data_IF_396839972257
#
_entry.id   IF_396839972257
#
_cell.length_a   1.000
_cell.length_b   1.000
_cell.length_c   1.000
_cell.angle_alpha   90.00
_cell.angle_beta   90.00
_cell.angle_gamma   90.00
#
_symmetry.space_group_name_H-M   'P 1'
#
loop_
_entity.id
_entity.type
_entity.pdbx_description
1 polymer ?
#
# COMPACT_ATOMS: atom_id res chain seq x y z
N UNK A 1 -19.60 45.11 -35.76
CA UNK A 1 -19.49 44.70 -34.28
C UNK A 1 -19.60 43.23 -34.22
N UNK A 2 -18.30 42.11 -33.85
CA UNK A 2 -18.46 41.09 -33.38
C UNK A 2 -18.74 40.31 -32.59
N UNK A 3 -19.13 39.27 -32.47
CA UNK A 3 -20.21 38.32 -31.42
C UNK A 3 -18.71 38.07 -31.14
N UNK A 4 -18.93 37.97 -30.30
CA UNK A 4 -17.69 37.34 -29.08
C UNK A 4 -17.98 35.82 -28.39
N UNK A 5 -16.35 35.40 -29.28
CA UNK A 5 -16.49 33.63 -29.37
C UNK A 5 -16.32 33.37 -27.54
N UNK A 6 -16.91 32.34 -26.91
CA UNK A 6 -16.47 31.82 -25.65
C UNK A 6 -15.68 31.02 -25.64
N UNK A 7 -14.20 30.94 -25.21
CA UNK A 7 -13.49 29.67 -25.36
C UNK A 7 -13.71 29.13 -23.72
N UNK A 8 -14.01 27.95 -24.58
CA UNK A 8 -14.52 26.85 -24.43
C UNK A 8 -12.80 26.14 -23.54
N UNK A 9 -12.32 26.68 -22.48
CA UNK A 9 -11.73 26.12 -21.72
C UNK A 9 -11.73 24.51 -21.46
N UNK A 10 -11.11 23.82 -22.26
CA UNK A 10 -10.58 22.38 -22.77
C UNK A 10 -9.98 22.13 -21.75
N UNK A 11 -10.43 21.11 -20.19
CA UNK A 11 -9.34 20.91 -19.21
C UNK A 11 -8.90 19.54 -19.84
N UNK A 12 -7.98 19.71 -20.06
CA UNK A 12 -6.83 18.58 -20.89
C UNK A 12 -6.54 18.32 -18.90
N UNK A 13 -7.29 16.96 -18.63
CA UNK A 13 -6.65 16.18 -17.51
C UNK A 13 -6.23 15.27 -17.66
N UNK A 14 -4.99 15.48 -18.19
CA UNK A 14 -3.82 14.07 -17.63
C UNK A 14 -4.28 13.19 -17.07
N UNK A 15 -4.56 12.09 -17.34
CA UNK A 15 -4.64 11.00 -16.41
C UNK A 15 -3.69 10.44 -16.00
N UNK A 16 -3.01 11.14 -15.00
CA UNK A 16 -2.12 10.06 -13.69
C UNK A 16 -3.34 9.10 -13.03
N UNK A 17 -2.32 8.24 -13.04
CA UNK A 17 -3.10 6.98 -12.31
C UNK A 17 -2.82 8.04 -10.56
N UNK A 18 -3.55 7.91 -9.25
CA UNK A 18 -3.74 8.35 -8.08
C UNK A 18 -2.29 7.29 -7.86
N UNK A 19 -1.93 8.53 -7.00
CA UNK A 19 -0.86 8.51 -6.21
C UNK A 19 -1.53 7.18 -5.15
N UNK A 20 -0.74 6.83 -5.01
CA UNK A 20 -1.40 5.90 -3.71
C UNK A 20 -0.96 6.62 -1.89
N UNK A 21 -2.44 6.72 -1.65
CA UNK A 21 -2.51 7.90 -0.57
C UNK A 21 -0.90 7.64 0.10
N UNK A 22 -0.17 9.17 0.27
CA UNK A 22 0.75 8.97 1.23
C UNK A 22 0.41 8.11 2.34
N UNK A 23 0.73 7.34 2.61
CA UNK A 23 1.21 7.03 4.28
C UNK A 23 1.10 8.24 4.85
N UNK A 24 -0.11 8.86 5.69
CA UNK A 24 -0.26 10.06 6.62
C UNK A 24 0.97 8.57 7.96
N UNK A 25 1.90 9.65 8.19
CA UNK A 25 2.93 9.21 9.08
C UNK A 25 2.05 9.82 10.11
N UNK A 26 1.74 9.34 11.14
CA UNK A 26 0.84 9.80 12.10
C UNK A 26 1.85 10.97 13.17
N UNK A 27 1.94 12.09 12.57
CA UNK A 27 3.36 13.03 13.32
C UNK A 27 2.32 14.31 14.10
N UNK A 28 3.02 13.87 15.09
CA UNK A 28 2.02 14.94 16.46
C UNK A 28 1.67 14.15 17.88
N UNK A 29 0.59 14.15 18.32
CA UNK A 29 0.05 14.13 19.96
C UNK A 29 -0.92 13.24 19.79
N UNK A 30 -1.23 11.72 19.74
CA UNK A 30 -1.52 10.82 19.51
C UNK A 30 -3.17 10.77 19.88
N UNK A 31 -3.17 11.81 20.76
CA UNK A 31 -4.80 12.45 21.60
C UNK A 31 -5.42 13.00 20.45
N UNK A 32 -4.35 14.31 19.62
CA UNK A 32 -5.00 14.80 18.34
C UNK A 32 -6.08 14.43 17.46
N UNK A 33 -5.18 12.99 17.09
CA UNK A 33 -5.65 11.72 16.24
C UNK A 33 -7.59 11.10 17.09
N UNK A 34 -7.33 10.73 18.20
CA UNK A 34 -7.94 10.18 19.43
C UNK A 34 -9.64 11.29 18.87
N UNK A 35 -9.30 12.27 19.06
CA UNK A 35 -10.50 13.50 19.49
C UNK A 35 -10.80 13.80 18.27
N UNK A 36 -10.17 13.69 17.06
CA UNK A 36 -10.31 13.84 15.90
C UNK A 36 -11.05 12.55 15.10
N UNK A 37 -10.99 11.56 15.50
CA UNK A 37 -12.08 10.70 15.32
C UNK A 37 -13.11 10.32 15.99
N UNK A 38 -13.47 10.74 16.98
CA UNK A 38 -14.35 11.02 17.97
C UNK A 38 -15.14 11.88 17.82
N UNK A 39 -14.52 13.26 16.84
CA UNK A 39 -15.46 14.23 16.77
C UNK A 39 -16.21 14.09 15.54
N UNK A 40 -15.78 12.51 14.71
CA UNK A 40 -16.41 12.88 13.23
C UNK A 40 -17.19 12.27 13.07
N UNK A 41 -18.37 12.65 12.19
CA UNK A 41 -19.67 12.03 11.84
C UNK A 41 -19.96 10.66 11.90
N UNK A 42 -18.74 10.16 10.50
CA UNK A 42 -18.83 8.33 10.90
C UNK A 42 -18.19 7.88 11.48
N UNK A 43 -18.06 8.07 12.68
CA UNK A 43 -17.52 7.21 13.66
C UNK A 43 -18.68 6.49 14.11
N UNK A 44 -18.20 4.56 14.25
CA UNK A 44 -19.28 3.69 14.75
C UNK A 44 -19.46 3.29 16.23
N UNK A 45 -20.14 2.83 16.59
CA UNK A 45 -20.38 1.96 18.00
C UNK A 45 -18.90 1.71 18.60
N UNK A 46 -18.01 1.22 17.58
CA UNK A 46 -17.22 0.33 17.95
C UNK A 46 -15.88 1.79 18.52
N UNK A 47 -15.74 2.82 18.28
CA UNK A 47 -15.17 4.21 18.50
C UNK A 47 -15.46 5.01 19.46
N UNK A 48 -16.63 4.46 19.44
CA UNK A 48 -17.55 5.22 21.19
C UNK A 48 -17.17 4.22 22.40
N UNK A 49 -17.71 2.91 21.85
CA UNK A 49 -17.14 1.80 22.93
C UNK A 49 -15.54 1.69 23.71
N UNK A 50 -14.63 2.43 23.09
CA UNK A 50 -13.30 1.89 23.31
C UNK A 50 -12.67 3.49 23.39
N UNK A 51 -13.95 4.68 22.98
CA UNK A 51 -13.15 6.19 23.30
C UNK A 51 -12.47 6.39 24.84
N UNK A 52 -12.82 6.66 25.60
CA UNK A 52 -12.34 7.00 26.80
C UNK A 52 -11.01 5.89 26.59
N UNK A 53 -10.51 4.75 26.98
CA UNK A 53 -9.27 4.02 27.09
C UNK A 53 -8.56 4.67 25.70
N UNK A 54 -8.86 4.80 24.89
CA UNK A 54 -8.12 5.19 23.45
C UNK A 54 -7.44 6.33 23.86
N UNK A 55 -8.05 7.08 24.35
CA UNK A 55 -7.71 8.60 24.91
C UNK A 55 -6.62 8.35 26.01
N UNK A 56 -7.06 7.83 27.49
CA UNK A 56 -6.14 7.41 28.03
C UNK A 56 -5.20 6.90 27.53
N UNK A 57 -4.80 5.87 26.66
CA UNK A 57 -3.51 5.49 26.28
C UNK A 57 -3.02 6.15 25.69
N UNK A 58 -3.54 7.11 24.69
CA UNK A 58 -2.95 7.90 23.74
C UNK A 58 -2.45 9.46 24.63
N UNK A 59 -3.03 9.33 25.77
CA UNK A 59 -2.10 10.34 26.67
C UNK A 59 -1.03 10.08 27.24
N UNK A 60 -1.00 8.64 27.38
CA UNK A 60 0.22 8.28 28.31
C UNK A 60 1.48 7.66 27.46
N UNK A 61 1.36 7.42 26.02
CA UNK A 61 1.57 7.36 24.82
C UNK A 61 2.60 8.86 25.10
N UNK A 62 1.58 10.23 24.71
CA UNK A 62 2.39 11.32 24.77
C UNK A 62 3.01 12.08 25.46
N UNK A 63 2.60 11.31 26.85
CA UNK A 63 3.73 11.67 27.91
C UNK A 63 4.62 11.33 28.03
N UNK A 64 5.16 10.18 26.92
CA UNK A 64 6.20 9.39 27.60
C UNK A 64 6.89 9.56 26.17
N UNK A 65 6.69 10.31 24.97
CA UNK A 65 7.38 9.92 23.88
C UNK A 65 8.50 10.76 23.59
N UNK A 66 8.83 11.63 24.66
CA UNK A 66 10.69 11.55 24.29
C UNK A 66 11.44 10.55 24.95
N UNK A 67 10.99 10.14 26.29
CA UNK A 67 11.64 8.78 26.74
C UNK A 67 11.52 7.96 25.49
N UNK A 68 10.67 7.41 24.87
CA UNK A 68 10.61 6.67 23.95
C UNK A 68 11.07 6.51 22.67
N UNK A 69 11.37 7.92 22.36
CA UNK A 69 11.76 8.76 21.71
C UNK A 69 13.84 8.09 21.74
N UNK A 70 13.69 8.47 23.02
CA UNK A 70 15.36 8.56 24.05
C UNK A 70 15.87 6.86 23.80
N UNK A 71 14.56 6.00 24.04
CA UNK A 71 14.86 4.52 24.27
C UNK A 71 15.37 3.85 22.64
N UNK A 72 14.32 4.30 21.80
CA UNK A 72 14.62 3.75 20.50
C UNK A 72 16.30 4.72 19.46
N UNK A 73 17.02 5.40 20.19
CA UNK A 73 18.11 6.13 19.98
C UNK A 73 19.01 5.54 20.67
N UNK A 74 19.15 4.59 21.37
CA UNK A 74 20.09 3.92 22.27
C UNK A 74 20.67 3.02 20.93
N UNK A 75 22.00 2.93 20.93
CA UNK A 75 22.92 2.52 20.18
C UNK A 75 22.29 0.77 20.26
N UNK A 76 22.07 -0.36 19.58
CA UNK A 76 21.84 -2.03 20.00
C UNK A 76 23.48 -2.20 20.91
N UNK A 77 23.21 -3.11 21.88
CA UNK A 77 24.39 -3.28 22.40
C UNK A 77 25.38 -3.73 21.33
N UNK A 78 26.39 -3.37 21.29
CA UNK A 78 27.35 -3.55 20.87
C UNK A 78 27.81 -5.19 20.98
N UNK A 79 27.12 -6.44 19.69
CA UNK A 79 27.17 -7.46 19.65
C UNK A 79 28.43 -8.10 20.26
N UNK A 80 27.96 -8.80 21.97
CA UNK A 80 28.96 -9.42 23.08
C UNK A 80 28.45 -9.62 24.05
N UNK A 81 27.25 -9.33 23.90
CA UNK A 81 26.15 -9.44 25.82
C UNK A 81 24.85 -10.33 25.58
N UNK A 82 24.44 -10.72 23.98
CA UNK A 82 23.17 -11.81 23.94
C UNK A 82 23.48 -13.44 24.13
N UNK A 83 23.50 -13.40 25.24
CA UNK A 83 23.10 -14.93 25.78
C UNK A 83 22.39 -15.78 24.68
N UNK A 84 23.32 -17.07 24.38
CA UNK A 84 22.96 -17.73 22.86
C UNK A 84 21.77 -17.66 22.45
N UNK A 85 21.56 -16.89 21.73
CA UNK A 85 19.92 -16.78 21.56
C UNK A 85 20.20 -17.74 20.03
N UNK A 86 19.17 -18.68 19.64
CA UNK A 86 19.13 -19.69 18.47
C UNK A 86 19.71 -18.45 17.81
N UNK A 87 20.61 -19.41 16.73
CA UNK A 87 21.05 -18.58 15.38
C UNK A 87 19.98 -17.63 14.69
N UNK A 88 20.31 -16.36 14.69
CA UNK A 88 18.95 -15.36 14.15
C UNK A 88 18.34 -15.67 12.81
N UNK A 89 17.20 -16.34 12.94
CA UNK A 89 16.36 -16.02 11.32
C UNK A 89 16.48 -15.96 10.17
N UNK A 90 17.29 -14.51 10.60
CA UNK A 90 17.89 -13.15 9.51
C UNK A 90 19.30 -13.06 9.83
N UNK A 91 20.71 -13.06 8.90
CA UNK A 91 21.52 -12.25 8.94
C UNK A 91 21.75 -11.53 8.44
N UNK A 92 22.38 -10.03 8.77
CA UNK A 92 22.41 -8.84 8.32
C UNK A 92 24.12 -9.34 7.06
N UNK A 93 23.59 -8.41 5.84
CA UNK A 93 24.83 -8.68 4.53
C UNK A 93 24.76 -7.26 3.96
N UNK A 94 25.71 -6.57 3.94
CA UNK A 94 26.17 -5.26 3.40
C UNK A 94 25.51 -5.28 2.30
N UNK A 95 24.67 -4.32 1.78
CA UNK A 95 24.59 -3.87 0.34
C UNK A 95 24.90 -2.23 0.32
N UNK A 96 25.93 -2.12 -0.36
CA UNK A 96 26.04 -0.55 -0.33
C UNK A 96 26.34 0.04 0.97
N UNK A 97 25.23 1.26 1.13
CA UNK A 97 25.81 2.03 2.12
C UNK A 97 24.71 2.07 3.24
N UNK A 98 24.11 0.37 3.48
CA UNK A 98 23.54 -0.21 4.27
C UNK A 98 23.90 -1.65 4.63
N UNK A 99 22.66 -2.45 5.30
CA UNK A 99 22.92 -3.95 5.09
C UNK A 99 21.33 -4.55 4.99
N UNK A 100 20.98 -5.21 4.03
CA UNK A 100 19.59 -6.25 4.35
C UNK A 100 19.86 -7.48 5.56
N UNK A 101 18.63 -7.67 5.66
CA UNK A 101 18.40 -8.79 6.25
C UNK A 101 17.95 -10.03 5.63
N UNK A 102 18.74 -11.50 4.95
CA UNK A 102 19.07 -12.21 4.64
C UNK A 102 18.41 -13.49 5.18
N UNK A 103 17.79 -14.32 4.95
CA UNK A 103 17.05 -15.41 6.11
C UNK A 103 17.76 -16.77 5.82
N UNK A 104 18.55 -16.97 6.83
CA UNK A 104 19.77 -17.80 6.84
C UNK A 104 19.36 -19.24 6.72
N UNK A 105 18.14 -19.82 6.69
CA UNK A 105 17.76 -20.99 5.99
C UNK A 105 17.72 -20.93 4.44
N UNK A 106 17.98 -19.68 3.85
CA UNK A 106 17.62 -19.46 2.54
C UNK A 106 16.01 -19.12 2.64
N UNK A 107 15.33 -18.86 1.22
CA UNK A 107 14.06 -18.32 1.38
C UNK A 107 13.43 -19.68 0.97
N UNK A 108 12.33 -20.27 1.94
CA UNK A 108 10.68 -21.17 1.56
C UNK A 108 9.75 -20.36 1.26
N UNK A 109 8.89 -20.87 0.34
CA UNK A 109 7.73 -20.07 0.40
C UNK A 109 6.62 -21.20 1.14
N UNK A 110 5.46 -20.30 1.73
CA UNK A 110 4.57 -20.61 2.39
C UNK A 110 3.78 -21.08 1.84
N UNK A 111 3.82 -22.60 2.47
CA UNK A 111 2.51 -23.74 1.85
C UNK A 111 0.98 -22.96 2.22
N UNK A 112 1.03 -22.08 3.61
CA UNK A 112 -0.30 -21.36 3.95
C UNK A 112 -0.97 -20.62 3.01
N UNK A 113 -1.99 -20.62 2.34
CA UNK A 113 -2.59 -20.17 1.66
C UNK A 113 -3.31 -18.67 2.40
N UNK A 114 -4.27 -18.40 2.38
CA UNK A 114 -4.65 -16.68 3.28
C UNK A 114 -4.64 -16.99 4.63
N UNK A 115 -4.39 -16.17 4.95
CA UNK A 115 -4.50 -16.07 6.39
C UNK A 115 -4.81 -14.58 6.98
N UNK A 116 -5.51 -14.81 8.21
CA UNK A 116 -6.24 -13.45 8.85
C UNK A 116 -5.30 -13.07 9.97
N UNK A 117 -4.61 -12.06 10.24
CA UNK A 117 -3.83 -11.51 11.27
C UNK A 117 -4.95 -10.81 12.08
N UNK A 118 -5.97 -10.31 13.39
CA UNK A 118 -6.18 -9.52 13.99
C UNK A 118 -5.51 -8.72 14.96
N UNK A 119 -5.97 -7.08 14.76
CA UNK A 119 -5.37 -6.26 15.20
C UNK A 119 -6.24 -5.55 15.95
N UNK A 120 -6.79 -5.30 17.19
CA UNK A 120 -7.61 -4.14 17.92
C UNK A 120 -7.67 -3.44 18.90
N UNK A 121 -8.47 -2.55 19.21
CA UNK A 121 -8.73 -2.04 20.83
C UNK A 121 -8.68 -3.20 21.82
N UNK A 122 -9.11 -3.68 22.02
CA UNK A 122 -9.28 -5.45 22.96
C UNK A 122 -7.83 -5.31 23.53
N UNK A 123 -7.22 -5.95 22.51
CA UNK A 123 -5.85 -6.65 22.72
C UNK A 123 -4.33 -5.71 23.31
N UNK A 124 -4.56 -4.34 22.79
CA UNK A 124 -3.50 -3.24 22.91
C UNK A 124 -4.21 -2.67 24.42
N UNK A 125 -5.76 -2.76 24.78
CA UNK A 125 -6.32 -2.29 26.07
C UNK A 125 -5.66 -3.38 27.09
N UNK A 126 -5.79 -4.80 26.65
CA UNK A 126 -5.26 -6.05 28.11
C UNK A 126 -3.56 -5.78 27.91
N UNK A 127 -2.87 -5.18 26.94
CA UNK A 127 -1.48 -5.39 26.28
C UNK A 127 -0.89 -4.11 27.45
N UNK A 128 -1.80 -3.05 27.26
CA UNK A 128 -1.52 -1.70 28.02
C UNK A 128 -1.54 -1.81 29.54
N UNK A 129 -2.54 -2.59 30.04
CA UNK A 129 -3.35 -2.80 31.32
C UNK A 129 -2.12 -3.25 32.16
N UNK A 130 -1.47 -4.59 31.66
CA UNK A 130 -0.35 -5.37 31.82
C UNK A 130 0.92 -4.52 32.28
N UNK A 131 1.23 -3.20 31.36
CA UNK A 131 2.64 -2.55 31.68
C UNK A 131 2.57 -1.39 31.93
N UNK A 132 1.34 -0.60 32.30
CA UNK A 132 0.88 0.86 32.19
C UNK A 132 1.69 1.75 33.80
N UNK A 133 2.49 0.62 34.30
CA UNK A 133 3.11 1.01 35.61
C UNK A 133 4.54 0.71 35.28
N UNK A 134 4.97 -0.36 34.34
CA UNK A 134 6.63 -0.42 34.20
C UNK A 134 7.69 0.79 33.24
N UNK A 135 8.42 1.47 33.99
CA UNK A 135 9.15 2.19 33.33
C UNK A 135 8.91 2.20 31.66
N UNK A 136 9.73 3.37 31.30
CA UNK A 136 9.96 2.81 29.24
C UNK A 136 11.09 1.65 28.82
N UNK A 137 10.11 0.66 28.63
CA UNK A 137 11.35 -0.51 28.00
C UNK A 137 10.50 -0.38 26.48
N UNK A 138 11.01 -1.81 26.22
CA UNK A 138 10.76 -2.21 24.48
C UNK A 138 8.88 -2.73 24.23
N UNK A 139 7.89 -2.74 25.62
CA UNK A 139 6.85 -2.69 25.69
C UNK A 139 6.14 -1.44 25.20
N UNK A 140 6.86 -0.16 25.80
CA UNK A 140 6.25 1.11 25.81
C UNK A 140 6.54 1.47 24.13
N UNK A 141 7.67 1.06 23.99
CA UNK A 141 7.66 1.52 22.31
C UNK A 141 6.77 0.17 21.34
N UNK A 142 6.84 -0.85 21.61
CA UNK A 142 6.00 -1.54 21.08
C UNK A 142 4.51 -1.31 20.85
N UNK A 143 4.15 -0.99 21.92
CA UNK A 143 2.69 -0.57 21.96
C UNK A 143 2.14 0.82 21.43
N UNK A 144 3.45 1.77 21.43
CA UNK A 144 3.39 3.08 20.82
C UNK A 144 3.00 3.27 19.42
N UNK A 145 4.05 1.88 18.98
CA UNK A 145 4.04 1.16 17.03
C UNK A 145 2.47 0.82 17.04
N UNK A 146 1.96 0.34 17.81
CA UNK A 146 0.87 -0.67 17.88
C UNK A 146 -0.42 0.40 17.38
N UNK A 147 -0.63 1.23 18.98
CA UNK A 147 -1.53 2.04 18.94
C UNK A 147 -1.10 2.73 17.88
N UNK A 148 -0.47 3.62 17.20
CA UNK A 148 -0.16 4.49 15.28
C UNK A 148 -0.90 3.67 14.66
N UNK A 149 -0.02 2.54 14.20
CA UNK A 149 -0.83 1.62 13.00
C UNK A 149 -2.66 1.70 13.47
N UNK A 150 -3.08 1.19 14.33
CA UNK A 150 -4.44 1.37 14.61
C UNK A 150 -5.05 2.55 14.10
N UNK A 151 -4.37 3.98 15.04
CA UNK A 151 -4.82 5.14 14.95
C UNK A 151 -5.09 5.58 13.66
N UNK A 152 -3.81 5.26 12.28
CA UNK A 152 -3.99 5.54 11.14
C UNK A 152 -5.20 4.86 10.54
N UNK A 153 -5.19 3.29 10.33
CA UNK A 153 -6.75 2.60 10.17
C UNK A 153 -7.65 3.53 10.54
N UNK A 154 -7.92 3.83 11.66
CA UNK A 154 -9.42 4.41 12.15
C UNK A 154 -9.58 6.00 11.68
N UNK A 155 -8.58 6.34 11.64
CA UNK A 155 -8.27 8.06 10.70
C UNK A 155 -8.64 7.27 9.39
N UNK A 156 -8.21 6.48 8.55
CA UNK A 156 -8.70 6.20 7.23
C UNK A 156 -10.18 5.54 7.05
N UNK A 157 -10.32 4.84 8.16
CA UNK A 157 -11.81 4.08 7.68
C UNK A 157 -12.79 5.52 8.65
N UNK A 158 -12.63 6.27 9.51
CA UNK A 158 -14.12 7.25 9.43
C UNK A 158 -13.75 8.53 9.09
N UNK A 159 -12.47 9.13 9.22
CA UNK A 159 -12.18 10.62 8.33
C UNK A 159 -11.98 10.45 6.88
N UNK A 160 -11.13 9.43 6.22
CA UNK A 160 -10.86 10.30 5.06
C UNK A 160 -11.80 8.57 4.74
N UNK A 161 -13.25 8.14 4.99
CA UNK A 161 -13.74 7.13 3.98
C UNK A 161 -13.23 6.01 3.31
N UNK A 162 -12.30 5.59 3.56
CA UNK A 162 -11.38 4.59 3.06
C UNK A 162 -11.91 2.77 3.64
N UNK A 163 -12.55 2.18 2.54
CA UNK A 163 -13.65 1.38 2.68
C UNK A 163 -12.38 -0.27 3.16
N UNK A 164 -12.38 -0.23 4.43
CA UNK A 164 -11.84 -1.64 5.01
C UNK A 164 -13.02 -2.99 4.85
N UNK A 165 -14.00 -2.73 3.85
CA UNK A 165 -14.71 -3.99 3.54
C UNK A 165 -14.11 -4.84 2.15
N UNK A 166 -13.08 -3.63 1.88
CA UNK A 166 -12.55 -4.72 0.23
C UNK A 166 -11.31 -5.62 0.60
N UNK A 167 -11.99 -6.89 -0.54
CA UNK A 167 -10.82 -7.58 -0.19
C UNK A 167 -10.56 -8.29 -1.57
N UNK A 168 -9.86 -10.26 -1.54
CA UNK A 168 -9.39 -10.16 -2.94
C UNK A 168 -10.50 -10.41 -3.78
N UNK A 169 -11.59 -10.61 -3.37
CA UNK A 169 -12.68 -11.21 -4.47
C UNK A 169 -13.20 -9.90 -4.66
N UNK A 170 -13.19 -8.12 -4.10
CA UNK A 170 -13.63 -7.74 -4.45
C UNK A 170 -13.25 -6.59 -5.64
N UNK A 171 -11.91 -7.02 -6.43
CA UNK A 171 -11.11 -6.38 -6.97
C UNK A 171 -11.93 -6.23 -8.91
N UNK A 172 -12.39 -7.84 -9.25
CA UNK A 172 -13.07 -7.73 -10.08
C UNK A 172 -14.50 -7.18 -10.37
N UNK A 173 -15.00 -7.50 -9.03
CA UNK A 173 -16.59 -6.30 -9.19
C UNK A 173 -16.40 -4.59 -9.29
N UNK A 174 -15.46 -4.10 -8.12
CA UNK A 174 -14.99 -2.99 -8.62
C UNK A 174 -15.05 -2.40 -9.91
N UNK A 175 -13.85 -3.14 -10.38
CA UNK A 175 -13.49 -2.86 -12.28
C UNK A 175 -14.61 -2.80 -12.90
N UNK A 176 -15.60 -3.96 -12.67
CA UNK A 176 -16.95 -3.93 -13.26
C UNK A 176 -17.74 -2.76 -13.13
N UNK A 177 -17.65 -1.99 -12.46
CA UNK A 177 -18.65 -0.89 -11.88
C UNK A 177 -18.15 0.53 -12.20
N UNK A 178 -16.62 0.63 -12.30
CA UNK A 178 -15.80 1.43 -12.79
C UNK A 178 -16.61 2.39 -14.21
N UNK A 179 -16.79 1.71 -15.38
CA UNK A 179 -17.29 2.11 -16.58
C UNK A 179 -18.21 2.33 -16.18
N UNK A 180 -19.59 2.22 -15.49
CA UNK A 180 -20.88 2.96 -15.59
C UNK A 180 -20.63 4.04 -14.88
N UNK A 181 -19.79 4.00 -13.83
CA UNK A 181 -19.79 5.39 -13.06
C UNK A 181 -19.04 6.44 -13.20
N UNK A 182 -18.12 5.79 -14.40
CA UNK A 182 -16.96 6.87 -15.38
C UNK A 182 -17.74 7.59 -16.14
N UNK A 183 -18.80 6.63 -16.92
CA UNK A 183 -19.95 6.86 -17.94
C UNK A 183 -20.72 8.23 -17.71
N UNK A 184 -21.26 8.08 -16.76
CA UNK A 184 -22.23 9.18 -16.21
C UNK A 184 -21.51 10.32 -15.64
N UNK A 185 -20.97 10.26 -14.63
CA UNK A 185 -19.44 11.22 -14.17
C UNK A 185 -18.95 12.01 -15.93
N UNK A 186 -18.93 11.55 -16.64
CA UNK A 186 -18.22 12.31 -17.76
C UNK A 186 -19.38 13.18 -18.63
N UNK A 187 -21.09 12.18 -18.51
CA UNK A 187 -21.68 13.02 -19.20
C UNK A 187 -22.28 14.03 -18.18
N UNK A 188 -22.31 15.45 -18.57
CA UNK A 188 -23.35 16.33 -18.14
C UNK A 188 -24.22 16.50 -18.02
N UNK A 189 -25.16 15.62 -18.74
CA UNK A 189 -26.61 15.26 -18.75
C UNK A 189 -26.96 13.73 -17.95
N UNK A 190 -26.45 13.33 -17.36
CA UNK A 190 -26.53 11.83 -16.30
C UNK A 190 -27.36 12.26 -15.74
N UNK A 191 -28.36 11.69 -14.85
CA UNK A 191 -29.18 12.05 -14.02
C UNK A 191 -29.00 10.76 -13.16
N UNK A 192 -28.61 9.59 -13.55
CA UNK A 192 -28.40 8.55 -12.72
C UNK A 192 -27.72 7.48 -13.22
N UNK A 193 -26.62 7.08 -12.24
CA UNK A 193 -25.75 5.96 -12.85
C UNK A 193 -26.52 4.66 -13.46
N UNK A 194 -26.17 4.07 -14.96
CA UNK A 194 -26.82 2.94 -14.78
C UNK A 194 -26.07 1.39 -14.48
N UNK A 195 -26.97 1.25 -13.44
CA UNK A 195 -26.23 0.29 -12.66
C UNK A 195 -26.88 -1.45 -13.43
N UNK A 196 -26.04 -2.19 -13.50
CA UNK A 196 -26.54 -4.03 -13.43
C UNK A 196 -26.78 -4.10 -11.97
N UNK A 197 -27.35 -5.35 -11.96
CA UNK A 197 -27.80 -6.13 -10.66
C UNK A 197 -26.81 -6.59 -9.65
N UNK A 198 -25.63 -6.88 -10.19
CA UNK A 198 -24.52 -7.15 -9.52
C UNK A 198 -23.95 -6.04 -8.96
N UNK A 199 -24.05 -4.96 -9.91
CA UNK A 199 -23.60 -4.15 -9.38
C UNK A 199 -23.54 -3.48 -8.01
N UNK A 200 -25.31 -3.24 -8.17
CA UNK A 200 -25.84 -2.74 -7.29
C UNK A 200 -26.02 -3.87 -5.85
N UNK A 201 -26.07 -5.18 -6.24
CA UNK A 201 -25.45 -5.69 -4.91
C UNK A 201 -24.00 -5.13 -4.34
N UNK A 202 -23.39 -5.14 -5.44
CA UNK A 202 -21.62 -4.66 -4.55
C UNK A 202 -21.92 -3.50 -3.83
N UNK A 203 -22.63 -2.34 -4.26
CA UNK A 203 -23.04 -1.39 -3.56
C UNK A 203 -23.69 -1.36 -2.43
N UNK A 204 -24.28 -2.52 -2.42
CA UNK A 204 -25.42 -2.37 -0.87
C UNK A 204 -25.07 -3.24 0.01
N UNK A 205 -23.69 -3.93 -0.26
CA UNK A 205 -22.69 -4.84 0.27
C UNK A 205 -21.71 -3.88 1.30
N UNK A 206 -21.27 -3.11 0.55
CA UNK A 206 -20.46 -2.31 1.01
C UNK A 206 -20.55 -1.12 1.75
N UNK A 207 -20.80 -0.74 3.03
CA UNK A 207 -21.59 0.10 3.90
C UNK A 207 -21.56 1.68 3.83
N UNK A 208 -19.77 2.22 3.12
CA UNK A 208 -19.75 3.29 2.69
C UNK A 208 -20.01 3.37 1.40
N UNK A 209 -19.78 2.35 0.47
CA UNK A 209 -20.98 2.76 -0.89
C UNK A 209 -22.12 2.78 -0.72
N UNK A 210 -22.54 1.94 -0.16
CA UNK A 210 -24.59 2.03 0.23
C UNK A 210 -24.52 3.77 0.83
N UNK A 211 -23.89 4.41 1.52
CA UNK A 211 -23.74 5.66 2.14
C UNK A 211 -23.78 6.68 0.92
N UNK A 212 -22.89 6.70 0.11
CA UNK A 212 -22.23 7.46 -0.75
C UNK A 212 -23.41 7.20 -2.12
N UNK A 213 -24.22 6.40 -2.25
CA UNK A 213 -25.04 5.83 -3.24
C UNK A 213 -26.13 6.14 -3.00
N UNK A 214 -26.43 6.07 -1.53
CA UNK A 214 -28.03 6.97 -0.63
C UNK A 214 -28.05 8.32 -0.90
N UNK A 215 -26.92 8.96 -0.89
CA UNK A 215 -26.38 10.69 -1.01
C UNK A 215 -26.85 10.72 -2.80
N UNK A 216 -26.31 9.87 -3.41
CA UNK A 216 -26.47 10.36 -5.14
C UNK A 216 -28.25 10.12 -5.21
N UNK A 217 -28.89 9.54 -4.29
CA UNK A 217 -30.01 8.97 -4.96
C UNK A 217 -31.07 9.95 -4.39
N UNK A 218 -30.84 10.56 -3.25
CA UNK A 218 -31.35 11.71 -2.15
C UNK A 218 -31.11 12.89 -2.40
N UNK A 219 -30.12 13.33 -3.31
CA UNK A 219 -29.70 14.79 -3.63
C UNK A 219 -31.03 15.17 -4.67
N UNK A 220 -31.39 16.50 -3.83
CA UNK A 220 -32.47 17.60 -4.50
C UNK A 220 -32.51 17.93 -5.42
N UNK A 221 -31.47 18.34 -6.40
CA UNK A 221 -31.12 18.75 -7.63
C UNK A 221 -30.13 18.56 -8.56
N UNK A 222 -29.83 18.40 -9.87
CA UNK A 222 -28.58 18.23 -10.65
C UNK A 222 -27.63 18.67 -10.60
N UNK A 223 -27.51 19.58 -9.74
CA UNK A 223 -26.03 19.78 -9.70
C UNK A 223 -25.33 19.43 -8.32
N UNK A 224 -25.89 19.08 -7.28
CA UNK A 224 -25.82 18.48 -6.23
C UNK A 224 -25.89 16.98 -6.22
N UNK A 225 -26.76 17.03 -7.22
CA UNK A 225 -26.29 15.07 -7.73
C UNK A 225 -25.15 15.00 -8.51
N UNK A 226 -24.84 15.45 -9.56
CA UNK A 226 -23.62 15.70 -10.36
C UNK A 226 -22.51 15.74 -9.04
N UNK A 227 -22.51 16.78 -8.09
CA UNK A 227 -21.31 16.75 -7.44
C UNK A 227 -20.90 15.13 -6.77
N UNK A 228 -22.18 14.86 -6.01
CA UNK A 228 -22.23 13.59 -5.50
C UNK A 228 -21.55 11.92 -6.28
N UNK A 229 -22.09 12.07 -7.83
CA UNK A 229 -21.68 11.34 -8.67
C UNK A 229 -19.67 11.40 -8.64
N UNK A 230 -19.57 12.54 -8.52
CA UNK A 230 -18.06 12.85 -9.03
C UNK A 230 -17.18 12.64 -7.64
N UNK A 231 -18.10 12.69 -6.37
CA UNK A 231 -17.17 12.47 -5.11
C UNK A 231 -17.12 10.60 -5.34
N UNK A 232 -18.59 10.14 -5.22
CA UNK A 232 -18.00 8.56 -5.48
C UNK A 232 -17.44 8.30 -6.47
N UNK A 233 -17.24 8.63 -7.97
CA UNK A 233 -16.37 8.23 -8.90
C UNK A 233 -15.16 8.36 -8.34
N UNK A 234 -14.32 9.41 -7.74
CA UNK A 234 -12.85 9.39 -6.98
C UNK A 234 -13.01 8.36 -6.33
N UNK A 235 -13.50 8.36 -5.25
CA UNK A 235 -13.59 7.36 -4.40
C UNK A 235 -13.56 5.76 -5.03
N UNK A 236 -14.17 5.51 -6.00
CA UNK A 236 -14.15 4.59 -6.41
C UNK A 236 -12.54 4.05 -7.44
N UNK A 237 -12.32 4.98 -8.04
CA UNK A 237 -11.07 5.37 -8.36
C UNK A 237 -9.77 4.96 -7.55
N UNK A 238 -10.30 5.58 -6.51
CA UNK A 238 -9.02 5.68 -5.34
C UNK A 238 -8.92 4.11 -4.75
N UNK A 239 -10.06 3.36 -4.69
CA UNK A 239 -10.50 1.97 -4.02
C UNK A 239 -9.85 0.93 -5.31
N UNK A 240 -10.06 1.31 -6.65
CA UNK A 240 -9.69 0.86 -7.81
C UNK A 240 -7.95 0.66 -7.84
N UNK A 241 -7.17 1.72 -7.37
CA UNK A 241 -6.36 1.80 -7.11
C UNK A 241 -5.52 0.26 -6.51
N UNK A 242 -5.74 -0.14 -5.67
CA UNK A 242 -5.81 -1.48 -4.64
C UNK A 242 -5.38 -2.20 -5.34
N UNK A 243 -6.23 -2.34 -6.62
CA UNK A 243 -6.56 -3.61 -7.55
C UNK A 243 -5.36 -2.99 -8.42
N UNK A 244 -5.45 -2.19 -9.01
CA UNK A 244 -5.07 -1.97 -10.62
C UNK A 244 -3.78 -2.50 -10.52
N UNK A 245 -3.31 -2.67 -12.02
CA UNK A 245 -2.01 -3.09 -12.41
C UNK A 245 -1.16 -1.76 -13.32
N UNK A 246 -0.90 -1.29 -12.25
CA UNK A 246 -0.10 0.22 -13.01
C UNK A 246 1.38 -0.11 -14.10
N UNK A 247 0.85 -0.16 -15.40
CA UNK A 247 1.97 -0.32 -16.39
C UNK A 247 3.14 0.90 -16.21
N UNK A 248 4.41 -0.04 -15.92
CA UNK A 248 6.05 1.02 -16.12
C UNK A 248 6.46 0.77 -17.56
N UNK A 249 6.71 2.58 -18.55
CA UNK A 249 6.73 2.35 -18.98
C UNK A 249 8.65 2.00 -19.71
N UNK A 250 9.12 1.87 -18.10
CA UNK A 250 10.31 1.11 -18.08
C UNK A 250 10.64 -0.54 -18.18
N UNK A 251 9.52 -0.89 -18.28
CA UNK A 251 9.43 -2.38 -18.17
C UNK A 251 9.13 -3.12 -19.88
N UNK A 252 10.28 -4.03 -20.37
CA UNK A 252 10.25 -4.70 -21.83
C UNK A 252 9.72 -5.92 -21.54
N UNK A 253 9.00 -6.98 -22.26
CA UNK A 253 9.32 -8.16 -22.91
C UNK A 253 10.56 -8.28 -23.92
N UNK A 254 11.75 -9.03 -23.66
CA UNK A 254 12.72 -9.76 -24.30
C UNK A 254 12.52 -10.85 -24.93
N UNK A 255 11.51 -11.53 -24.38
CA UNK A 255 11.68 -12.97 -25.08
C UNK A 255 10.09 -13.23 -24.25
N UNK A 256 9.65 -14.61 -24.98
CA UNK A 256 8.74 -15.73 -24.06
C UNK A 256 9.07 -15.89 -22.66
N UNK A 257 8.52 -14.66 -21.83
CA UNK A 257 8.51 -15.02 -20.28
C UNK A 257 9.88 -14.68 -19.97
N UNK A 258 10.58 -13.33 -20.47
CA UNK A 258 11.54 -12.68 -20.63
C UNK A 258 11.21 -11.71 -20.30
N UNK A 259 11.37 -10.59 -19.53
CA UNK A 259 11.36 -9.22 -19.15
C UNK A 259 12.59 -8.64 -18.34
N UNK A 260 12.38 -7.17 -18.91
CA UNK A 260 13.57 -6.24 -18.76
C UNK A 260 13.05 -5.15 -17.80
N UNK A 261 13.60 -4.46 -16.33
CA UNK A 261 12.92 -3.52 -15.78
C UNK A 261 14.24 -2.40 -15.91
N UNK A 262 14.24 -1.49 -16.18
CA UNK A 262 14.84 -0.37 -16.11
C UNK A 262 14.82 0.58 -14.99
N UNK A 263 16.00 0.66 -13.74
CA UNK A 263 15.68 1.16 -12.68
C UNK A 263 16.69 2.38 -12.82
N UNK A 264 17.16 3.26 -11.69
CA UNK A 264 18.33 3.63 -11.35
C UNK A 264 18.99 3.47 -9.96
N UNK A 265 19.99 2.94 -9.64
CA UNK A 265 20.68 2.21 -8.39
C UNK A 265 20.63 3.11 -7.44
N UNK A 266 21.12 4.61 -7.45
CA UNK A 266 20.74 5.33 -6.76
C UNK A 266 21.68 5.60 -5.94
N UNK A 267 22.00 5.06 -4.56
CA UNK A 267 22.88 5.31 -3.05
C UNK A 267 23.77 3.63 -3.53
N UNK A 268 22.93 2.96 -4.50
CA UNK A 268 23.23 1.87 -4.09
C UNK A 268 24.13 1.06 -5.49
N UNK A 269 24.48 1.87 -5.92
CA UNK A 269 25.51 2.31 -7.23
C UNK A 269 26.26 1.36 -7.17
N UNK A 270 27.48 1.37 -5.76
CA UNK A 270 28.41 0.37 -5.73
C UNK A 270 28.36 -0.65 -5.44
N UNK A 271 27.27 -1.58 -5.34
CA UNK A 271 26.78 -2.11 -4.84
C UNK A 271 25.52 -2.81 -5.66
N UNK A 272 25.66 -2.11 -7.06
CA UNK A 272 24.38 -2.67 -8.35
C UNK A 272 24.51 -4.41 -8.61
N UNK A 273 25.55 -4.90 -8.47
CA UNK A 273 25.26 -6.23 -9.06
C UNK A 273 25.14 -7.33 -8.05
N UNK A 274 25.17 -7.00 -6.70
CA UNK A 274 24.13 -7.71 -5.77
C UNK A 274 23.13 -6.93 -5.49
N UNK A 275 22.81 -5.75 -5.54
CA UNK A 275 21.57 -5.43 -5.68
C UNK A 275 20.38 -6.04 -6.10
N UNK A 276 21.10 -6.31 -7.81
CA UNK A 276 20.32 -7.04 -8.73
C UNK A 276 20.39 -8.74 -8.64
N UNK A 277 21.21 -8.91 -8.04
CA UNK A 277 21.17 -10.50 -7.79
C UNK A 277 19.99 -10.83 -6.66
N UNK A 278 19.62 -10.34 -5.45
CA UNK A 278 18.71 -10.50 -4.84
C UNK A 278 17.33 -10.11 -5.06
N UNK A 279 17.00 -8.74 -6.28
CA UNK A 279 16.06 -9.02 -6.94
C UNK A 279 15.72 -10.10 -8.02
N UNK A 280 16.44 -10.45 -8.57
CA UNK A 280 16.52 -11.27 -10.13
C UNK A 280 16.25 -12.72 -8.82
N UNK A 281 17.10 -12.84 -8.43
CA UNK A 281 17.00 -14.30 -7.77
C UNK A 281 15.07 -14.24 -7.13
N UNK A 282 14.37 -13.91 -6.86
CA UNK A 282 12.66 -13.55 -6.48
C UNK A 282 12.34 -13.97 -7.53
N UNK A 283 12.93 -13.04 -8.83
CA UNK A 283 11.98 -12.83 -10.24
C UNK A 283 12.01 -14.05 -11.19
N UNK A 284 12.38 -14.85 -10.92
CA UNK A 284 12.95 -16.33 -11.44
C UNK A 284 12.15 -17.26 -11.21
N UNK A 285 11.82 -17.93 -11.93
CA UNK A 285 11.24 -19.29 -12.45
C UNK A 285 11.55 -20.04 -13.25
N UNK A 286 11.40 -21.57 -13.77
CA UNK A 286 11.54 -22.18 -14.58
C UNK A 286 11.11 -21.59 -16.32
N UNK A 287 12.36 -21.07 -17.06
CA UNK A 287 11.79 -20.44 -18.92
C UNK A 287 10.91 -19.34 -18.15
N UNK A 288 11.32 -18.57 -17.21
CA UNK A 288 10.51 -16.94 -16.52
C UNK A 288 11.75 -16.12 -15.82
N UNK A 289 11.94 -15.42 -16.01
CA UNK A 289 12.79 -14.00 -15.89
C UNK A 289 12.66 -12.45 -15.76
N UNK A 290 12.79 -11.86 -14.56
CA UNK A 290 12.92 -10.36 -14.98
C UNK A 290 14.28 -9.90 -14.56
N UNK A 291 15.18 -8.88 -15.47
CA UNK A 291 16.08 -8.90 -15.42
C UNK A 291 16.23 -7.57 -14.92
N UNK A 292 16.94 -7.02 -14.25
CA UNK A 292 17.17 -5.37 -13.68
C UNK A 292 18.37 -4.72 -14.55
N UNK A 293 18.17 -3.51 -15.11
CA UNK A 293 19.03 -2.83 -15.85
C UNK A 293 19.18 -1.68 -14.98
N UNK A 294 20.34 -1.62 -14.41
CA UNK A 294 20.67 -0.26 -13.86
C UNK A 294 20.99 0.73 -15.34
N UNK A 295 20.38 1.81 -14.75
CA UNK A 295 20.08 3.10 -16.06
C UNK A 295 20.82 4.53 -15.04
N UNK A 296 20.93 5.53 -15.61
CA UNK A 296 21.49 6.88 -14.71
C UNK A 296 19.84 7.94 -14.63
N UNK A 297 18.98 7.80 -14.18
CA UNK A 297 18.29 9.68 -14.01
C UNK A 297 18.77 11.12 -14.65
N UNK A 298 19.99 10.91 -14.70
CA UNK A 298 20.39 11.84 -15.60
C UNK A 298 20.57 11.74 -17.27
N UNK A 299 20.13 10.43 -17.86
CA UNK A 299 19.81 10.49 -18.89
C UNK A 299 18.55 9.61 -18.85
N UNK A 300 17.90 9.50 -17.95
CA UNK A 300 16.17 8.63 -18.30
C UNK A 300 15.82 8.95 -17.39
N UNK A 301 15.09 10.54 -16.83
CA UNK A 301 14.78 11.70 -15.97
C UNK A 301 13.50 10.95 -15.05
N UNK A 302 12.56 10.44 -16.00
CA UNK A 302 11.64 9.02 -15.73
C UNK A 302 11.73 7.60 -14.63
N UNK A 303 12.60 7.28 -14.45
CA UNK A 303 13.24 6.00 -14.26
C UNK A 303 12.92 6.16 -12.89
N UNK A 304 12.47 5.38 -11.74
CA UNK A 304 12.40 4.56 -10.58
C UNK A 304 14.15 4.70 -10.12
N UNK A 305 13.91 4.93 -8.83
CA UNK A 305 15.72 5.40 -8.51
C UNK A 305 15.29 4.67 -6.86
N UNK A 306 16.33 3.78 -6.63
CA UNK A 306 16.53 3.34 -5.34
C UNK A 306 16.98 4.09 -4.44
N UNK A 307 16.22 4.45 -2.92
CA UNK A 307 16.55 5.39 -2.40
C UNK A 307 16.56 4.65 -0.77
N UNK A 308 17.68 5.31 0.22
CA UNK A 308 17.79 4.82 0.99
C UNK A 308 17.04 5.83 1.65
N UNK A 309 16.09 5.70 2.83
CA UNK A 309 15.76 6.36 4.23
C UNK A 309 16.68 6.76 5.00
N UNK A 310 17.28 7.92 5.43
CA UNK A 310 17.56 7.80 7.06
C UNK A 310 16.90 8.30 8.06
N UNK A 311 17.62 6.65 8.60
CA UNK A 311 16.63 6.40 10.06
C UNK A 311 16.79 5.37 10.27
N UNK A 312 16.59 4.62 11.88
CA UNK A 312 16.33 2.95 12.51
C UNK A 312 13.97 2.99 12.31
N UNK A 313 13.93 1.75 11.47
CA UNK A 313 12.74 1.71 11.89
C UNK A 313 11.97 2.21 10.77
N UNK A 314 12.30 2.72 9.54
CA UNK A 314 11.42 2.70 8.47
C UNK A 314 10.91 2.16 7.81
N UNK A 315 9.92 2.09 6.49
CA UNK A 315 9.01 1.45 5.86
C UNK A 315 9.77 1.30 4.75
N UNK A 316 9.86 0.29 3.77
CA UNK A 316 9.63 0.00 2.37
C UNK A 316 8.83 0.57 1.48
N UNK A 317 8.68 1.14 0.20
CA UNK A 317 7.22 1.33 -0.28
C UNK A 317 8.15 2.36 -1.58
N UNK A 318 6.99 2.22 -2.18
CA UNK A 318 7.47 3.05 -4.03
C UNK A 318 6.46 4.18 -3.83
N UNK A 319 6.97 5.19 -3.90
CA UNK A 319 6.34 6.40 -4.49
C UNK A 319 6.46 6.66 -5.85
N UNK A 320 5.42 6.39 -6.39
CA UNK A 320 4.93 6.57 -8.07
C UNK A 320 4.83 8.02 -8.57
N UNK A 321 4.87 9.04 -7.52
CA UNK A 321 4.80 10.43 -8.02
C UNK A 321 6.82 10.99 -7.97
N UNK A 322 7.33 10.68 -7.25
CA UNK A 322 8.66 10.93 -7.03
C UNK A 322 9.72 10.05 -7.96
N UNK A 323 9.04 8.79 -8.16
CA UNK A 323 9.62 7.88 -8.63
C UNK A 323 10.43 7.20 -8.00
N UNK A 324 10.38 6.90 -6.92
CA UNK A 324 11.36 6.56 -5.83
C UNK A 324 11.06 5.06 -5.41
N UNK A 325 12.10 4.30 -5.24
CA UNK A 325 11.72 3.04 -3.89
C UNK A 325 12.78 3.21 -2.83
N UNK A 326 11.76 3.46 -1.76
CA UNK A 326 12.61 3.78 -0.66
C UNK A 326 12.72 2.70 0.15
N UNK A 327 13.83 2.31 0.68
CA UNK A 327 14.38 1.17 1.32
C UNK A 327 14.78 1.71 2.77
N UNK A 328 14.76 0.91 3.37
CA UNK A 328 15.49 1.18 4.92
C UNK A 328 16.79 0.26 4.93
N UNK A 329 17.59 0.76 6.17
CA UNK A 329 18.41 -0.17 6.74
C UNK A 329 17.75 -1.53 7.53
N UNK A 330 18.48 -2.66 7.58
CA UNK A 330 17.84 -3.65 7.26
C UNK A 330 16.39 -4.59 6.79
N UNK A 331 15.99 -3.66 5.80
CA UNK A 331 15.44 -4.37 4.74
C UNK A 331 15.72 -6.02 4.78
N UNK A 332 14.46 -6.86 4.24
CA UNK A 332 14.79 -7.82 4.05
C UNK A 332 14.62 -7.90 2.24
N UNK A 333 15.60 -9.07 1.73
CA UNK A 333 15.66 -8.92 0.30
C UNK A 333 14.75 -9.43 -0.62
N UNK A 334 13.88 -10.17 -0.01
CA UNK A 334 12.13 -10.24 -0.50
C UNK A 334 11.50 -9.14 -0.57
N UNK A 335 12.18 -8.13 0.39
CA UNK A 335 10.84 -7.21 0.44
C UNK A 335 11.74 -6.03 -0.69
N UNK A 336 12.38 -5.71 -0.87
CA UNK A 336 13.48 -5.37 -2.32
C UNK A 336 13.10 -6.08 -3.36
N UNK A 337 12.76 -7.14 -3.80
CA UNK A 337 11.98 -7.71 -5.13
C UNK A 337 10.30 -7.59 -4.71
N UNK A 338 9.65 -7.44 -3.85
CA UNK A 338 8.15 -6.60 -3.50
C UNK A 338 8.32 -5.54 -3.93
N UNK A 339 9.05 -4.29 -3.75
CA UNK A 339 9.04 -3.50 -3.89
C UNK A 339 9.31 -3.02 -5.73
N UNK A 340 10.04 -3.75 -6.47
CA UNK A 340 10.29 -3.96 -7.72
C UNK A 340 9.15 -4.29 -8.41
N UNK A 341 8.38 -5.31 -7.93
CA UNK A 341 7.07 -6.05 -7.82
C UNK A 341 6.18 -4.73 -8.51
N UNK A 342 6.03 -3.48 -7.59
CA UNK A 342 5.37 -2.23 -7.88
C UNK A 342 6.13 -1.58 -9.07
N UNK A 343 7.39 -1.63 -8.92
CA UNK A 343 8.06 -1.01 -10.11
C UNK A 343 7.68 -1.72 -11.70
N UNK A 344 7.39 -2.80 -11.37
CA UNK A 344 7.03 -3.99 -12.34
C UNK A 344 5.05 -3.31 -13.03
N UNK A 345 4.44 -3.38 -12.20
CA UNK A 345 2.94 -2.82 -11.77
C UNK A 345 2.31 -3.29 -11.16
N UNK A 346 2.55 -4.71 -10.17
CA UNK A 346 1.24 -4.92 -9.25
C UNK A 346 1.23 -4.29 -8.67
N UNK A 347 -0.06 -4.29 -7.48
CA UNK A 347 -0.38 -3.88 -6.48
C UNK A 347 -0.06 -4.60 -5.45
N UNK A 348 0.02 -3.91 -4.24
CA UNK A 348 -0.11 -4.71 -2.89
C UNK A 348 -1.26 -5.94 -3.01
N UNK A 349 -1.73 -6.90 -2.92
CA UNK A 349 -2.23 -7.95 -2.56
C UNK A 349 -2.46 -8.47 -1.04
N UNK A 350 -2.47 -7.99 -0.05
CA UNK A 350 -2.85 -7.37 1.27
C UNK A 350 -4.33 -6.72 1.62
N UNK A 351 -4.74 -7.11 2.41
CA UNK A 351 -6.28 -6.22 2.75
C UNK A 351 -6.38 -6.16 4.50
N UNK A 352 -6.23 -4.98 4.58
CA UNK A 352 -6.94 -4.51 6.23
C UNK A 352 -8.47 -4.67 6.30
N UNK A 353 -8.87 -5.15 6.24
CA UNK A 353 -10.24 -5.70 6.65
C UNK A 353 -10.77 -5.21 8.07
N UNK A 354 -12.18 -4.26 8.15
CA UNK A 354 -12.72 -4.12 9.47
C UNK A 354 -13.81 -4.77 10.02
N UNK A 355 -13.85 -5.31 11.11
CA UNK A 355 -15.27 -6.23 11.99
C UNK A 355 -15.39 -5.01 12.63
N UNK A 356 -16.98 -4.39 12.10
CA UNK A 356 -18.12 -3.77 13.39
C UNK A 356 -18.20 -4.36 14.79
N UNK A 357 -18.24 -5.45 14.49
CA UNK A 357 -18.99 -5.97 15.32
C UNK A 357 -18.00 -6.73 16.84
N UNK A 358 -16.53 -7.34 16.20
CA UNK A 358 -15.74 -7.97 17.43
C UNK A 358 -14.90 -6.12 17.40
N UNK A 359 -15.01 -4.95 16.61
CA UNK A 359 -14.35 -4.21 17.01
C UNK A 359 -12.55 -3.95 16.28
N UNK A 360 -12.45 -4.54 15.25
CA UNK A 360 -10.83 -5.41 15.22
C UNK A 360 -10.75 -5.50 13.41
N UNK A 361 -9.18 -4.52 13.13
CA UNK A 361 -9.24 -4.75 12.21
C UNK A 361 -8.04 -6.25 11.65
N UNK A 362 -8.43 -6.53 10.95
CA UNK A 362 -7.73 -8.56 10.25
C UNK A 362 -7.18 -7.71 8.72
N UNK A 363 -5.31 -8.22 8.95
CA UNK A 363 -4.53 -8.23 8.05
C UNK A 363 -4.76 -9.08 7.11
N UNK A 364 -5.84 -9.43 6.44
CA UNK A 364 -5.64 -10.75 5.64
C UNK A 364 -4.44 -10.80 4.06
N UNK A 365 -3.85 -12.12 3.97
CA UNK A 365 -2.77 -11.82 3.17
C UNK A 365 -2.74 -13.36 2.46
N UNK A 366 -2.10 -13.33 1.71
CA UNK A 366 -1.96 -14.47 0.99
C UNK A 366 -0.31 -15.34 1.16
N UNK A 367 0.16 -15.71 2.11
CA UNK A 367 1.29 -16.08 2.31
C UNK A 367 2.18 -16.82 1.54
N UNK A 368 1.57 -17.20 0.11
CA UNK A 368 1.89 -17.74 -1.29
C UNK A 368 2.81 -16.80 -2.13
N UNK A 369 1.99 -15.71 -2.11
CA UNK A 369 2.06 -14.69 -2.99
C UNK A 369 3.25 -13.22 -2.22
N UNK A 370 4.14 -12.92 -3.32
CA UNK A 370 5.14 -11.82 -2.78
C UNK A 370 4.59 -10.98 -2.81
N UNK A 371 3.34 -10.38 -3.32
CA UNK A 371 3.00 -8.95 -3.31
C UNK A 371 1.97 -9.16 -2.40
N UNK A 372 1.63 -10.19 -1.76
CA UNK A 372 0.79 -10.12 -0.24
C UNK A 372 1.57 -10.13 1.02
N UNK A 373 2.47 -11.11 0.85
CA UNK A 373 3.50 -11.26 2.20
C UNK A 373 4.63 -11.05 1.84
N UNK A 374 5.43 -10.29 1.74
CA UNK A 374 6.93 -9.77 1.39
C UNK A 374 8.26 -10.45 2.35
N UNK A 375 7.41 -11.35 3.30
CA UNK A 375 8.17 -12.40 4.54
C UNK A 375 8.38 -13.64 4.16
N UNK A 376 7.10 -14.11 3.47
CA UNK A 376 7.27 -15.36 3.00
C UNK A 376 6.79 -15.94 1.21
N UNK A 377 6.40 -15.13 0.64
CA UNK A 377 5.52 -15.21 -0.59
C UNK A 377 6.48 -15.25 -1.77
N UNK A 378 5.99 -15.97 -2.86
CA UNK A 378 6.96 -16.45 -3.80
C UNK A 378 6.05 -15.83 -5.01
N UNK A 379 7.24 -15.38 -6.01
CA UNK A 379 6.36 -15.39 -7.39
C UNK A 379 5.28 -16.21 -8.34
N UNK A 380 4.35 -16.12 -8.06
CA UNK A 380 3.36 -17.07 -8.81
C UNK A 380 2.55 -17.02 -10.16
N UNK A 381 2.69 -18.15 -10.62
CA UNK A 381 2.12 -18.28 -12.04
C UNK A 381 1.57 -16.88 -12.40
N UNK A 382 0.07 -16.70 -11.84
CA UNK A 382 -0.70 -15.45 -11.95
C UNK A 382 0.22 -14.13 -12.46
N UNK A 383 1.37 -14.13 -11.68
CA UNK A 383 2.36 -12.63 -12.12
C UNK A 383 3.00 -12.69 -13.63
N UNK A 384 3.26 -14.09 -13.75
CA UNK A 384 4.27 -14.26 -15.05
C UNK A 384 2.71 -14.11 -16.23
N UNK A 385 1.63 -14.76 -15.97
CA UNK A 385 0.29 -14.26 -17.05
C UNK A 385 0.26 -13.21 -17.27
N UNK A 386 0.02 -12.05 -16.07
CA UNK A 386 0.10 -11.01 -15.98
C UNK A 386 1.10 -9.42 -16.66
N UNK A 387 2.34 -10.05 -16.16
CA UNK A 387 3.19 -9.33 -17.63
C UNK A 387 2.88 -9.69 -19.01
N UNK A 388 2.93 -11.39 -19.54
CA UNK A 388 2.66 -11.23 -21.05
C UNK A 388 1.47 -10.90 -21.08
N UNK A 389 0.55 -10.58 -20.49
CA UNK A 389 -1.07 -9.24 -21.39
C UNK A 389 -0.23 -8.15 -20.56
N UNK A 390 0.40 -7.76 -20.02
CA UNK A 390 0.57 -6.22 -19.79
C UNK A 390 1.89 -5.59 -20.49
N UNK A 391 2.43 -6.29 -20.69
CA UNK A 391 3.80 -6.31 -22.05
C UNK A 391 3.89 -7.30 -22.57
N UNK A 392 2.75 -7.47 -23.54
CA UNK A 392 3.26 -8.45 -24.66
C UNK A 392 5.13 -8.19 -25.34
N UNK A 393 5.29 -9.34 -26.31
CA UNK A 393 5.86 -9.46 -26.80
C UNK A 393 6.24 -8.14 -28.37
N UNK A 394 6.92 -7.26 -28.23
CA UNK A 394 7.19 -6.61 -29.59
C UNK A 394 6.77 -7.25 -30.72
N UNK A 395 5.75 -7.65 -31.81
CA UNK A 395 6.12 -8.69 -32.49
C UNK A 395 6.90 -7.50 -33.80
N UNK A 396 7.80 -7.80 -33.82
CA UNK A 396 8.91 -7.25 -35.34
C UNK A 396 8.21 -7.61 -36.47
N UNK A 397 7.33 -6.53 -36.52
CA UNK A 397 6.99 -6.38 -37.80
C UNK A 397 7.94 -6.26 -38.90
N UNK A 398 8.42 -7.41 -39.42
CA UNK A 398 8.96 -8.08 -40.52
C UNK A 398 8.91 -6.86 -41.75
N UNK A 399 8.98 -6.21 -41.69
CA UNK A 399 9.24 -5.48 -43.11
C UNK A 399 9.42 -6.48 -44.11
N UNK A 400 8.72 -6.73 -44.67
CA UNK A 400 8.25 -7.65 -46.08
C UNK A 400 9.02 -6.95 -47.00
N UNK A 401 10.19 -6.55 -47.10
CA UNK A 401 10.83 -5.71 -48.29
C UNK A 401 10.93 -6.74 -49.45
N UNK A 402 9.80 -7.01 -50.52
CA UNK A 402 9.74 -7.51 -51.45
C UNK A 402 8.88 -6.28 -52.54
#
# INVERSE_FOLDING_TARGET
MPKGFAASALVLCFFSAPAPAAQTSADGPLTTMVKAIQADDYREPCDDKYGPLRLEIAAALDARADAIAAFNRQPLPASGAVEAQPAPEYRAVKLGPTYVMVKSSGFVASKESWVTATNGWADIAKFYAAMKSDPVNENWDGLNGWVRGVLVDDTERVKNGKIFALDETTGGAIEALRPSVEACWKDSACAAIALTAAQRALLASQGYYAQLFSRIEAASNPAERRARIAEFGLRLREDYGTYAFVKSPHVRATGPGQYEVAIDAGPFAEAAEETRAYIESVWRAPGRQVKVVFKSRAEHPDLFSLKLEKGAGGRSFVDYGAKEVVLFPGVRATAIAHEVGHVLGFPDVYFTIWDGEACVYGTRKNKQDLMSDPNSGAVLDAHWQKLAEKYPLAVENSRSGK
#
